data_IF_263359000723
#
_entry.id   IF_263359000723
#
_cell.length_a   1.000
_cell.length_b   1.000
_cell.length_c   1.000
_cell.angle_alpha   90.00
_cell.angle_beta   90.00
_cell.angle_gamma   90.00
#
_symmetry.space_group_name_H-M   'P 1'
#
loop_
_entity.id
_entity.type
_entity.pdbx_description
1 polymer ?
#
# COMPACT_ATOMS: atom_id res chain seq x y z
N UNK A 1 15.02 -8.44 -31.45
CA UNK A 1 14.52 -9.06 -29.96
C UNK A 1 13.04 -9.81 -30.66
N UNK A 2 12.94 -10.58 -29.96
CA UNK A 2 11.66 -11.30 -30.02
C UNK A 2 10.43 -10.97 -28.98
N UNK A 3 9.74 -10.85 -29.57
CA UNK A 3 8.40 -10.51 -28.60
C UNK A 3 8.03 -11.14 -27.01
N UNK A 4 8.47 -11.97 -26.73
CA UNK A 4 8.95 -12.72 -25.98
C UNK A 4 9.80 -12.23 -24.57
N UNK A 5 10.99 -12.00 -25.39
CA UNK A 5 11.96 -10.82 -24.71
C UNK A 5 11.93 -9.91 -24.38
N UNK A 6 11.21 -9.37 -25.21
CA UNK A 6 10.46 -8.11 -24.58
C UNK A 6 9.31 -8.19 -23.51
N UNK A 7 8.54 -8.95 -24.11
CA UNK A 7 7.51 -8.89 -22.77
C UNK A 7 7.66 -9.34 -21.40
N UNK A 8 9.00 -10.28 -21.21
CA UNK A 8 10.15 -10.53 -19.91
C UNK A 8 10.47 -9.63 -19.72
N UNK A 9 11.35 -8.47 -20.16
CA UNK A 9 11.47 -7.25 -19.78
C UNK A 9 10.50 -6.27 -18.98
N UNK A 10 9.35 -6.02 -19.85
CA UNK A 10 8.68 -5.41 -19.18
C UNK A 10 7.99 -5.49 -17.82
N UNK A 11 7.50 -7.14 -17.90
CA UNK A 11 6.79 -7.61 -16.55
C UNK A 11 7.81 -7.72 -15.39
N UNK A 12 9.06 -8.02 -15.84
CA UNK A 12 9.82 -7.84 -14.70
C UNK A 12 10.49 -6.40 -14.15
N UNK A 13 10.42 -5.58 -15.12
CA UNK A 13 10.42 -4.10 -14.80
C UNK A 13 9.49 -3.75 -14.25
N UNK A 14 7.94 -4.23 -14.23
CA UNK A 14 6.63 -3.78 -13.69
C UNK A 14 6.79 -4.00 -12.16
N UNK A 15 7.24 -5.33 -12.29
CA UNK A 15 7.41 -5.99 -10.76
C UNK A 15 8.06 -5.29 -10.06
N UNK A 16 9.50 -4.68 -10.32
CA UNK A 16 10.16 -4.07 -9.55
C UNK A 16 9.78 -2.78 -9.23
N UNK A 17 9.10 -2.18 -10.18
CA UNK A 17 8.38 -0.47 -9.89
C UNK A 17 7.59 -1.07 -9.11
N UNK A 18 6.61 -1.85 -9.05
CA UNK A 18 5.36 -2.37 -7.87
C UNK A 18 5.60 -2.95 -6.80
N UNK A 19 6.83 -3.85 -6.66
CA UNK A 19 7.57 -3.79 -5.24
C UNK A 19 7.82 -2.49 -4.55
N UNK A 20 8.41 -1.77 -5.19
CA UNK A 20 9.36 -0.27 -4.68
C UNK A 20 8.12 0.53 -4.38
N UNK A 21 7.10 0.72 -5.02
CA UNK A 21 6.11 1.32 -4.81
C UNK A 21 5.22 0.92 -3.40
N UNK A 22 5.83 -0.60 -2.94
CA UNK A 22 4.98 -1.47 -2.26
C UNK A 22 5.53 -0.98 -0.88
N UNK A 23 6.58 -1.26 -0.81
CA UNK A 23 7.95 -0.51 0.03
C UNK A 23 7.43 1.15 0.68
N UNK A 24 7.16 1.86 -0.38
CA UNK A 24 7.09 3.25 0.26
C UNK A 24 5.93 3.56 0.60
N UNK A 25 4.84 2.83 0.47
CA UNK A 25 3.33 2.78 0.66
C UNK A 25 3.37 1.59 2.23
N UNK A 26 3.74 0.75 2.42
CA UNK A 26 4.04 0.01 3.95
C UNK A 26 5.09 0.96 4.91
N UNK A 27 5.55 1.95 4.37
CA UNK A 27 6.35 3.16 5.45
C UNK A 27 5.51 4.33 5.26
N UNK A 28 4.77 4.59 4.33
CA UNK A 28 3.44 5.75 4.61
C UNK A 28 2.53 5.16 5.38
N UNK A 29 2.15 3.74 5.39
CA UNK A 29 0.94 3.32 6.15
C UNK A 29 1.56 3.21 7.70
N UNK A 30 2.86 3.07 7.98
CA UNK A 30 3.60 2.70 9.45
C UNK A 30 3.43 4.31 10.52
N UNK A 31 4.15 5.38 9.06
CA UNK A 31 3.82 6.90 9.86
C UNK A 31 2.79 7.10 9.58
N UNK A 32 1.56 7.04 9.13
CA UNK A 32 0.54 7.35 9.55
C UNK A 32 -0.39 7.14 10.23
N UNK A 33 -0.35 5.29 10.90
CA UNK A 33 -0.42 5.04 11.96
C UNK A 33 -0.21 5.43 13.44
N UNK A 34 1.31 5.80 13.04
CA UNK A 34 1.67 6.21 14.27
C UNK A 34 1.30 7.58 14.47
N UNK A 35 1.11 8.67 13.61
CA UNK A 35 0.23 9.92 13.61
C UNK A 35 -0.87 9.75 14.35
N UNK A 36 -1.69 8.62 14.13
CA UNK A 36 -3.35 8.47 14.13
C UNK A 36 -3.15 8.26 15.18
N UNK A 37 -1.98 7.50 15.66
CA UNK A 37 -2.57 6.58 17.27
C UNK A 37 -2.45 8.07 18.01
N UNK A 38 -1.58 9.10 17.68
CA UNK A 38 -1.50 10.47 18.64
C UNK A 38 -2.74 11.35 18.12
N UNK A 39 -3.34 11.06 17.51
CA UNK A 39 -4.48 12.15 16.70
C UNK A 39 -5.50 11.39 17.87
N UNK A 40 -5.58 9.75 18.04
CA UNK A 40 -6.77 9.20 18.96
C UNK A 40 -6.27 9.34 20.22
N UNK A 41 -5.40 9.31 20.68
CA UNK A 41 -4.68 9.91 22.08
C UNK A 41 -5.51 11.07 22.23
N UNK A 42 -5.04 12.25 21.54
CA UNK A 42 -5.75 13.25 21.68
C UNK A 42 -7.29 13.69 21.84
N UNK A 43 -8.01 13.22 20.82
CA UNK A 43 -9.20 13.10 20.78
C UNK A 43 -9.66 11.84 22.16
N UNK A 44 -9.42 11.23 22.37
CA UNK A 44 -9.71 10.30 23.09
C UNK A 44 -10.54 10.71 24.46
N UNK A 45 -9.89 12.42 24.95
CA UNK A 45 -10.72 12.49 26.36
C UNK A 45 -11.84 13.75 26.09
N UNK A 46 -11.96 13.82 24.45
CA UNK A 46 -13.17 14.60 24.07
C UNK A 46 -14.37 14.04 23.35
N UNK A 47 -15.34 14.09 23.83
CA UNK A 47 -16.50 13.38 23.69
C UNK A 47 -17.44 14.00 22.74
N UNK A 48 -16.81 14.58 21.23
CA UNK A 48 -17.84 15.02 20.32
C UNK A 48 -17.75 14.38 19.43
N UNK A 49 -19.10 14.47 18.56
CA UNK A 49 -18.85 13.49 17.40
C UNK A 49 -18.38 13.78 16.42
N UNK A 50 -17.74 14.89 16.71
CA UNK A 50 -16.49 15.34 15.18
C UNK A 50 -15.24 14.30 15.74
N UNK A 51 -14.70 14.49 16.81
CA UNK A 51 -13.60 13.39 16.95
C UNK A 51 -13.67 11.85 16.74
N UNK A 52 -15.21 11.47 16.77
CA UNK A 52 -15.52 10.27 16.39
C UNK A 52 -15.26 10.27 14.81
N UNK A 53 -15.76 11.02 14.31
CA UNK A 53 -15.95 11.32 12.70
C UNK A 53 -14.68 11.19 12.29
N UNK A 54 -13.95 11.61 12.70
CA UNK A 54 -12.17 12.31 12.28
C UNK A 54 -11.49 10.47 12.70
N UNK A 55 -12.24 9.67 13.74
CA UNK A 55 -11.15 8.46 14.34
C UNK A 55 -11.39 7.53 13.43
N UNK A 56 -13.08 7.72 13.19
CA UNK A 56 -13.32 6.72 11.53
C UNK A 56 -12.49 6.82 10.33
N UNK A 57 -12.51 7.70 10.06
CA UNK A 57 -11.53 8.52 8.71
C UNK A 57 -10.17 8.24 8.52
N UNK A 58 -9.75 7.97 9.56
CA UNK A 58 -8.15 8.04 9.45
C UNK A 58 -8.36 6.27 9.87
N UNK A 59 -9.12 5.79 10.59
CA UNK A 59 -9.18 4.09 10.42
C UNK A 59 -9.16 3.29 9.24
N UNK A 60 -10.26 4.37 8.03
CA UNK A 60 -10.70 4.05 6.81
C UNK A 60 -9.30 4.39 5.53
N UNK A 61 -8.76 5.23 6.55
CA UNK A 61 -7.88 5.73 5.44
C UNK A 61 -6.38 4.38 5.62
N UNK A 62 -6.05 4.02 6.63
CA UNK A 62 -5.33 3.26 6.90
C UNK A 62 -4.92 1.84 6.59
N UNK A 63 -6.77 1.61 6.53
CA UNK A 63 -7.32 0.42 5.72
C UNK A 63 -7.08 0.44 4.38
N UNK A 64 -7.32 1.51 3.52
CA UNK A 64 -7.55 1.17 2.08
C UNK A 64 -5.90 1.94 1.99
N UNK A 65 -4.79 2.31 2.85
CA UNK A 65 -3.24 1.80 2.21
C UNK A 65 -2.87 0.51 2.60
N UNK A 66 -3.46 -0.28 3.50
CA UNK A 66 -3.52 -1.91 3.65
C UNK A 66 -3.96 -2.17 2.45
N UNK A 67 -4.91 -2.59 1.87
CA UNK A 67 -5.75 -2.79 1.14
C UNK A 67 -4.83 -2.68 -0.13
N UNK A 68 -4.19 -1.43 -0.70
CA UNK A 68 -3.44 -1.11 -1.76
C UNK A 68 -2.05 -1.88 -1.66
N UNK A 69 -1.58 -1.67 -0.45
CA UNK A 69 -0.20 -2.22 -0.44
C UNK A 69 -0.42 -4.03 -0.50
N UNK A 70 -1.42 -4.60 -0.26
CA UNK A 70 -1.49 -6.08 -0.57
C UNK A 70 -1.61 -6.14 -2.48
N UNK A 71 -2.91 -5.17 -2.64
CA UNK A 71 -2.80 -5.75 -4.37
C UNK A 71 -1.70 -5.42 -5.05
N UNK A 72 -1.19 -4.06 -4.54
CA UNK A 72 0.44 -4.49 -5.20
C UNK A 72 1.17 -5.53 -4.91
N UNK A 73 1.35 -5.85 -4.16
CA UNK A 73 2.07 -6.86 -3.86
C UNK A 73 1.89 -8.06 -4.45
N UNK A 74 0.77 -8.19 -4.30
CA UNK A 74 0.29 -9.43 -5.64
C UNK A 74 0.31 -9.20 -7.22
N UNK A 75 -0.10 -8.30 -7.16
CA UNK A 75 0.47 -7.63 -8.95
C UNK A 75 1.86 -7.99 -9.10
N UNK A 76 2.79 -7.62 -8.62
CA UNK A 76 4.37 -7.78 -8.64
C UNK A 76 4.51 -9.37 -8.72
N UNK A 77 4.38 -9.71 -7.83
CA UNK A 77 4.56 -11.11 -7.94
C UNK A 77 3.70 -11.98 -8.43
N UNK A 78 2.82 -11.96 -9.13
CA UNK A 78 2.28 -12.25 -10.38
C UNK A 78 2.84 -12.22 -12.11
N UNK A 79 3.26 -10.59 -11.60
CA UNK A 79 4.22 -10.44 -12.78
C UNK A 79 5.58 -10.75 -13.02
N UNK A 80 6.19 -11.07 -11.75
CA UNK A 80 7.40 -11.60 -11.40
C UNK A 80 7.67 -13.51 -12.25
N UNK A 81 6.69 -13.86 -11.41
CA UNK A 81 6.24 -15.31 -11.84
C UNK A 81 6.45 -15.67 -12.89
N UNK A 82 5.29 -14.92 -14.09
CA UNK A 82 5.17 -14.51 -15.72
C UNK A 82 6.37 -14.41 -16.13
N UNK A 83 7.14 -13.74 -16.15
CA UNK A 83 8.61 -13.43 -16.34
C UNK A 83 9.27 -14.50 -16.36
N UNK A 84 9.17 -15.11 -15.22
CA UNK A 84 10.10 -16.29 -15.00
C UNK A 84 9.69 -17.59 -15.58
N UNK A 85 8.48 -17.81 -16.28
CA UNK A 85 7.97 -18.85 -17.03
C UNK A 85 8.19 -18.38 -18.48
N UNK A 86 8.51 -17.48 -18.88
CA UNK A 86 8.94 -16.72 -20.80
C UNK A 86 10.52 -17.10 -20.43
#
# INVERSE_FOLDING_TARGET
MSQAFELRTELSELAAVTDHATGDLQSFKQSMAERASGVFAAIGGTATNTDRAIAQLLQEAIRAADGAADARAAASHACADYANQL
#
